data_IF_981236698466
#
_entry.id   IF_981236698466
#
_cell.length_a   1.000
_cell.length_b   1.000
_cell.length_c   1.000
_cell.angle_alpha   90.00
_cell.angle_beta   90.00
_cell.angle_gamma   90.00
#
_symmetry.space_group_name_H-M   'P 1'
#
loop_
_entity.id
_entity.type
_entity.pdbx_description
1 polymer ?
#
# COMPACT_ATOMS: atom_id res chain seq x y z
N UNK A 1 -23.10 1.47 20.81
CA UNK A 1 -21.99 1.16 20.31
C UNK A 1 -21.40 2.41 19.16
N UNK A 2 -20.80 3.41 19.51
CA UNK A 2 -20.37 4.24 18.37
C UNK A 2 -19.87 3.62 16.88
N UNK A 3 -19.88 3.75 15.96
CA UNK A 3 -19.35 3.06 14.79
C UNK A 3 -18.64 3.18 14.56
N UNK A 4 -17.29 1.93 14.53
CA UNK A 4 -16.36 2.18 13.77
C UNK A 4 -16.03 2.26 12.36
N UNK A 5 -15.70 3.94 12.13
CA UNK A 5 -15.90 3.70 10.67
C UNK A 5 -13.69 3.78 10.64
N UNK A 6 -13.32 3.31 10.02
CA UNK A 6 -11.88 2.95 9.25
C UNK A 6 -11.64 4.23 8.44
N UNK A 7 -10.43 5.03 8.67
CA UNK A 7 -10.29 5.82 7.91
C UNK A 7 -10.29 6.04 6.46
N UNK A 8 -10.91 6.84 6.00
CA UNK A 8 -10.79 6.29 4.27
C UNK A 8 -9.26 6.45 3.52
N UNK A 9 -8.51 6.89 4.18
CA UNK A 9 -7.15 7.22 3.53
C UNK A 9 -6.27 5.90 4.08
N UNK A 10 -6.79 5.21 5.14
CA UNK A 10 -6.09 4.24 5.57
C UNK A 10 -6.60 3.00 4.53
N UNK A 11 -7.58 2.83 3.99
CA UNK A 11 -8.19 2.00 3.04
C UNK A 11 -7.68 2.26 2.21
N UNK A 12 -8.18 3.06 0.95
CA UNK A 12 -7.57 3.88 -0.12
C UNK A 12 -5.98 3.17 0.07
N UNK A 13 -4.93 3.83 0.79
CA UNK A 13 -3.35 3.30 0.61
C UNK A 13 -3.81 1.67 0.95
N UNK A 14 -4.08 1.46 2.21
CA UNK A 14 -4.14 -0.55 1.64
C UNK A 14 -4.00 -1.04 0.67
N UNK A 15 -5.32 -0.49 -0.39
CA UNK A 15 -5.56 -0.69 -1.88
C UNK A 15 -4.56 -1.08 -2.61
N UNK A 16 -4.17 0.61 -2.60
CA UNK A 16 -2.86 1.01 -3.42
C UNK A 16 -1.90 -0.02 -3.42
N UNK A 17 -0.96 -0.27 -1.86
CA UNK A 17 -0.07 -0.86 -1.31
C UNK A 17 -0.17 -2.30 -1.97
N UNK A 18 -1.45 -3.11 -1.51
CA UNK A 18 -1.47 -4.55 -2.40
C UNK A 18 -1.29 -4.54 -3.67
N UNK A 19 -1.95 -3.73 -4.20
CA UNK A 19 -1.82 -3.43 -6.24
C UNK A 19 -0.52 -3.04 -6.22
N UNK A 20 0.38 -2.20 -5.69
CA UNK A 20 1.57 -2.18 -6.03
C UNK A 20 2.50 -3.47 -5.83
N UNK A 21 2.11 -3.52 -4.41
CA UNK A 21 3.01 -5.46 -4.07
C UNK A 21 2.62 -6.45 -5.31
N UNK A 22 1.60 -6.63 -5.50
CA UNK A 22 0.81 -7.64 -6.62
C UNK A 22 1.61 -7.57 -8.08
N UNK A 23 1.72 -6.04 -8.44
CA UNK A 23 2.20 -5.83 -9.70
C UNK A 23 3.40 -5.84 -9.87
N UNK A 24 4.45 -5.36 -8.75
CA UNK A 24 5.85 -5.43 -8.46
C UNK A 24 6.19 -7.58 -7.91
N UNK A 25 5.86 -7.98 -7.81
CA UNK A 25 5.67 -9.38 -7.61
C UNK A 25 5.33 -9.61 -8.79
N UNK A 26 4.63 -9.56 -9.87
CA UNK A 26 4.84 -10.13 -11.08
C UNK A 26 5.77 -9.29 -11.96
N UNK A 27 5.75 -8.46 -11.80
CA UNK A 27 7.03 -7.70 -12.71
C UNK A 27 8.27 -8.16 -12.42
N UNK A 28 8.85 -8.75 -11.15
CA UNK A 28 9.92 -9.40 -10.83
C UNK A 28 9.97 -11.46 -11.31
N UNK A 29 9.12 -11.89 -11.53
CA UNK A 29 8.38 -12.73 -12.00
C UNK A 29 8.78 -13.06 -13.95
N UNK A 30 8.79 -11.75 -13.84
CA UNK A 30 9.20 -11.58 -15.91
C UNK A 30 7.62 -11.68 -16.22
N UNK A 31 6.68 -11.50 -15.42
CA UNK A 31 5.32 -11.48 -16.37
C UNK A 31 4.80 -10.60 -16.91
N UNK A 32 5.18 -8.76 -16.59
CA UNK A 32 4.66 -8.35 -16.87
C UNK A 32 5.83 -7.73 -18.31
N UNK A 33 6.91 -8.14 -18.49
CA UNK A 33 7.87 -7.77 -19.31
C UNK A 33 7.38 -7.59 -20.90
N UNK A 34 6.41 -8.22 -21.41
CA UNK A 34 5.62 -7.99 -22.83
C UNK A 34 4.66 -6.70 -22.64
N UNK A 35 4.67 -6.10 -21.83
CA UNK A 35 3.04 -5.30 -21.27
C UNK A 35 3.56 -3.83 -21.03
N UNK A 36 4.72 -3.71 -20.79
CA UNK A 36 5.36 -2.12 -20.96
C UNK A 36 6.79 -2.37 -20.90
N UNK A 37 7.53 -1.39 -22.52
CA UNK A 37 9.02 -1.21 -22.23
C UNK A 37 9.55 -1.38 -20.29
N UNK A 38 8.87 -0.50 -19.76
CA UNK A 38 9.25 -0.29 -18.36
C UNK A 38 9.81 -1.55 -17.88
N UNK A 39 9.00 -2.63 -17.65
CA UNK A 39 9.25 -3.83 -16.91
C UNK A 39 10.23 -4.96 -17.87
N UNK A 40 10.65 -4.31 -18.50
CA UNK A 40 12.06 -4.74 -18.73
C UNK A 40 13.66 -4.88 -17.92
N UNK A 41 12.98 -3.86 -17.12
CA UNK A 41 14.46 -3.70 -16.38
C UNK A 41 13.54 -4.12 -15.01
N UNK A 42 14.39 -5.32 -14.20
CA UNK A 42 14.38 -5.70 -13.03
C UNK A 42 14.13 -4.69 -11.71
N UNK A 43 15.09 -2.90 -11.76
CA UNK A 43 14.81 -2.10 -11.41
C UNK A 43 13.27 -1.57 -10.87
N UNK A 44 12.59 -1.63 -11.90
CA UNK A 44 10.91 -1.35 -12.28
C UNK A 44 10.18 -2.61 -10.96
N UNK A 45 10.28 -3.80 -10.69
CA UNK A 45 9.52 -4.41 -10.13
C UNK A 45 9.63 -3.88 -8.62
N UNK A 46 11.33 -3.11 -8.17
CA UNK A 46 11.78 -3.09 -7.28
C UNK A 46 10.77 -1.75 -6.77
N UNK A 47 10.86 -0.90 -7.14
CA UNK A 47 10.47 0.29 -7.23
C UNK A 47 8.58 0.26 -6.92
N UNK A 48 8.54 -0.98 -7.72
CA UNK A 48 6.87 -0.67 -6.89
C UNK A 48 6.83 -1.48 -5.78
N UNK A 49 7.77 -2.59 -5.13
CA UNK A 49 7.81 -2.74 -4.08
C UNK A 49 7.84 -1.66 -2.85
N UNK A 50 8.91 -1.25 -3.00
CA UNK A 50 9.26 0.15 -2.23
C UNK A 50 7.99 0.82 -1.92
N UNK A 51 7.34 1.30 -3.26
CA UNK A 51 5.83 2.13 -2.85
C UNK A 51 4.91 1.18 -2.59
N UNK A 52 4.97 0.11 -2.20
CA UNK A 52 4.12 -0.76 -1.86
C UNK A 52 4.17 -0.28 -0.43
N UNK A 53 5.54 -0.56 0.22
CA UNK A 53 5.84 -0.17 1.80
C UNK A 53 5.58 0.60 2.16
N UNK A 54 5.81 1.89 1.32
CA UNK A 54 5.70 3.49 1.41
C UNK A 54 4.26 3.80 1.61
N UNK A 55 3.42 2.64 1.22
CA UNK A 55 1.74 2.90 1.14
C UNK A 55 1.28 2.56 2.24
N UNK A 56 1.76 1.49 2.40
CA UNK A 56 1.27 0.75 3.63
C UNK A 56 1.22 1.63 4.95
N UNK A 57 2.80 1.77 5.00
CA UNK A 57 3.23 2.86 6.29
C UNK A 57 2.34 4.50 6.60
N UNK A 58 2.48 5.05 5.32
CA UNK A 58 1.56 5.87 4.96
C UNK A 58 -0.03 6.09 5.23
N UNK A 59 -0.70 4.64 4.89
CA UNK A 59 -1.78 4.21 5.52
C UNK A 59 -2.35 3.90 6.67
N UNK A 60 -1.04 3.63 7.55
CA UNK A 60 -1.05 3.26 8.98
C UNK A 60 -0.89 4.08 9.90
N UNK A 61 -0.72 5.40 9.22
CA UNK A 61 -0.42 6.65 10.05
C UNK A 61 -1.46 7.41 10.40
N UNK A 62 -2.76 7.60 9.97
CA UNK A 62 -4.02 7.89 9.97
C UNK A 62 -5.04 6.63 11.18
N UNK A 63 -4.55 5.58 11.09
CA UNK A 63 -5.18 4.55 11.93
C UNK A 63 -4.52 4.71 13.20
N UNK A 64 -3.42 4.97 13.29
CA UNK A 64 -2.94 4.98 14.58
C UNK A 64 -3.02 6.17 15.52
N UNK A 65 -3.11 7.21 14.62
CA UNK A 65 -3.72 8.05 15.48
C UNK A 65 -4.94 8.01 15.69
N UNK A 66 -6.27 8.01 15.10
CA UNK A 66 -7.32 7.44 15.50
C UNK A 66 -7.36 6.42 16.88
N UNK A 67 -6.71 5.41 16.58
CA UNK A 67 -6.73 4.45 17.80
C UNK A 67 -6.10 4.99 19.45
N UNK A 68 -5.04 6.27 18.91
CA UNK A 68 -4.43 6.77 20.37
C UNK A 68 -5.91 7.65 20.73
N UNK A 69 -6.57 8.67 20.18
CA UNK A 69 -7.17 9.22 20.11
C UNK A 69 -8.76 8.44 20.57
N UNK A 70 -9.18 7.04 20.41
CA UNK A 70 -9.90 6.43 21.14
C UNK A 70 -9.85 5.91 22.21
N UNK A 71 -8.13 6.27 22.59
CA UNK A 71 -8.10 5.40 24.23
C UNK A 71 -7.74 6.93 24.81
N UNK A 72 -7.81 7.98 24.46
CA UNK A 72 -7.33 9.45 25.32
C UNK A 72 -9.11 9.57 25.75
N UNK A 73 -9.97 8.93 24.83
CA UNK A 73 -11.64 9.43 25.10
C UNK A 73 -12.23 8.37 26.00
N UNK A 74 -11.64 7.65 26.17
CA UNK A 74 -11.83 6.34 27.07
C UNK A 74 -11.37 6.64 28.50
#
# INVERSE_FOLDING_TARGET
MKPHHWPWTFLVFTVLGVVLLIAGIAAMAGLLRGTHPLFGDDMAGWALIVSAVASFVTGAFPLVLRRLAERESA
#
